data_IF_372991998356
#
_entry.id   IF_372991998356
#
_cell.length_a   1.000
_cell.length_b   1.000
_cell.length_c   1.000
_cell.angle_alpha   90.00
_cell.angle_beta   90.00
_cell.angle_gamma   90.00
#
_symmetry.space_group_name_H-M   'P 1'
#
loop_
_entity.id
_entity.type
_entity.pdbx_description
1 polymer ?
#
# COMPACT_ATOMS: atom_id res chain seq x y z
N UNK A 1 34.26 31.18 1.22
CA UNK A 1 33.22 30.71 0.30
C UNK A 1 33.31 31.18 -1.11
N UNK A 2 32.81 30.13 -1.56
CA UNK A 2 32.71 30.37 -3.21
C UNK A 2 31.58 31.32 -4.18
N UNK A 3 32.20 32.49 -3.64
CA UNK A 3 31.49 33.64 -4.27
C UNK A 3 30.53 33.24 -5.92
N UNK A 4 29.39 32.50 -5.42
CA UNK A 4 28.78 31.79 -7.01
C UNK A 4 28.04 33.17 -7.22
N UNK A 5 28.12 34.06 -8.47
CA UNK A 5 27.20 34.62 -9.07
C UNK A 5 25.37 34.53 -8.73
N UNK A 6 24.96 35.61 -8.92
CA UNK A 6 23.21 35.39 -8.68
C UNK A 6 22.78 34.79 -10.23
N UNK A 7 23.37 35.23 -10.93
CA UNK A 7 23.10 35.02 -12.45
C UNK A 7 23.25 33.39 -12.55
N UNK A 8 24.18 32.86 -12.23
CA UNK A 8 24.67 31.42 -12.32
C UNK A 8 23.13 30.58 -11.59
N UNK A 9 23.67 31.12 -10.23
CA UNK A 9 22.37 30.29 -9.00
C UNK A 9 20.95 30.48 -10.06
N UNK A 10 20.41 31.66 -10.33
CA UNK A 10 18.92 31.85 -10.98
C UNK A 10 18.79 31.17 -11.97
N UNK A 11 19.54 31.24 -13.12
CA UNK A 11 19.93 30.70 -14.53
C UNK A 11 20.26 29.32 -15.04
N UNK A 12 21.10 28.82 -13.53
CA UNK A 12 21.90 27.53 -13.89
C UNK A 12 20.99 26.58 -12.99
N UNK A 13 21.75 27.07 -11.66
CA UNK A 13 22.11 25.65 -10.54
C UNK A 13 20.21 25.83 -10.31
N UNK A 14 19.71 26.52 -9.99
CA UNK A 14 18.23 26.78 -9.74
C UNK A 14 16.93 25.67 -10.98
N UNK A 15 17.55 26.29 -12.16
CA UNK A 15 16.92 25.46 -12.85
C UNK A 15 16.67 23.57 -13.14
N UNK A 16 18.24 23.31 -12.39
CA UNK A 16 18.60 21.83 -12.68
C UNK A 16 18.11 21.44 -11.18
N UNK A 17 18.63 22.03 -9.85
CA UNK A 17 17.66 21.87 -9.35
C UNK A 17 16.02 21.47 -8.89
N UNK A 18 15.51 22.24 -9.35
CA UNK A 18 13.78 22.26 -9.93
C UNK A 18 13.36 20.91 -10.45
N UNK A 19 14.55 21.12 -11.42
CA UNK A 19 14.33 19.81 -12.30
C UNK A 19 14.72 18.37 -11.28
N UNK A 20 15.39 17.99 -10.57
CA UNK A 20 15.58 17.09 -9.90
C UNK A 20 15.00 16.72 -8.92
N UNK A 21 14.44 17.96 -8.20
CA UNK A 21 13.28 17.69 -7.52
C UNK A 21 12.29 16.98 -8.23
N UNK A 22 11.60 17.52 -9.33
CA UNK A 22 10.63 16.41 -10.63
C UNK A 22 10.83 15.57 -10.43
N UNK A 23 12.33 15.12 -10.57
CA UNK A 23 12.78 13.34 -11.35
C UNK A 23 12.69 13.06 -9.98
N UNK A 24 12.97 13.03 -8.93
CA UNK A 24 12.45 12.54 -7.57
C UNK A 24 11.02 11.77 -7.58
N UNK A 25 10.55 12.86 -7.88
CA UNK A 25 8.78 12.67 -8.13
C UNK A 25 8.54 11.98 -9.28
N UNK A 26 9.02 11.80 -10.47
CA UNK A 26 8.78 10.88 -11.66
C UNK A 26 9.54 9.46 -11.17
N UNK A 27 10.52 9.25 -11.00
CA UNK A 27 11.18 8.20 -10.17
C UNK A 27 9.86 7.40 -9.00
N UNK A 28 9.63 7.95 -8.34
CA UNK A 28 8.33 7.82 -7.45
C UNK A 28 7.19 6.96 -8.01
N UNK A 29 6.87 7.94 -9.12
CA UNK A 29 5.45 7.76 -9.71
C UNK A 29 5.58 5.91 -10.24
N UNK A 30 7.01 6.40 -11.00
CA UNK A 30 7.49 5.45 -12.08
C UNK A 30 7.57 3.67 -11.47
N UNK A 31 7.89 3.84 -10.41
CA UNK A 31 8.22 2.83 -9.16
C UNK A 31 7.13 2.40 -8.48
N UNK A 32 6.77 3.60 -7.55
CA UNK A 32 5.55 2.79 -7.34
C UNK A 32 3.89 3.29 -7.46
N UNK A 33 3.78 4.24 -8.19
CA UNK A 33 2.36 4.13 -8.48
C UNK A 33 2.15 3.58 -10.04
N UNK A 34 2.87 2.99 -10.53
CA UNK A 34 2.31 1.98 -12.00
C UNK A 34 1.57 0.72 -11.78
N UNK A 35 0.96 0.98 -10.54
CA UNK A 35 0.27 -0.26 -9.97
C UNK A 35 -1.02 0.39 -9.74
N UNK A 36 -1.24 2.29 -9.12
CA UNK A 36 -2.31 2.37 -8.30
C UNK A 36 -2.83 3.66 -9.28
N UNK A 37 -2.53 4.57 -9.46
CA UNK A 37 -2.95 5.97 -10.05
C UNK A 37 -3.68 5.84 -11.60
N UNK A 38 -4.86 5.98 -12.15
CA UNK A 38 -5.35 6.00 -13.25
C UNK A 38 -4.69 7.17 -14.10
N UNK A 39 -4.51 6.71 -15.24
CA UNK A 39 -4.09 7.69 -16.27
C UNK A 39 -2.42 8.12 -15.76
N UNK A 40 -2.11 6.82 -14.84
CA UNK A 40 -0.11 7.26 -14.68
C UNK A 40 0.45 7.38 -15.49
N UNK A 41 0.27 6.95 -16.73
CA UNK A 41 1.31 6.81 -18.34
C UNK A 41 1.16 9.05 -18.69
N UNK A 42 0.00 9.33 -18.96
CA UNK A 42 0.15 11.05 -18.91
C UNK A 42 0.63 11.79 -17.58
N UNK A 43 0.50 11.49 -16.27
CA UNK A 43 2.03 12.43 -15.07
C UNK A 43 2.53 11.79 -15.89
N UNK A 44 3.58 10.65 -15.99
CA UNK A 44 4.65 10.62 -16.21
C UNK A 44 5.25 11.41 -17.51
N UNK A 45 4.21 11.43 -18.44
CA UNK A 45 4.89 12.12 -19.92
C UNK A 45 4.61 13.98 -19.27
N UNK A 46 4.14 14.04 -18.84
CA UNK A 46 3.84 15.59 -18.01
C UNK A 46 5.55 16.02 -17.33
N UNK A 47 5.30 15.18 -16.22
CA UNK A 47 6.81 15.57 -15.48
C UNK A 47 8.24 14.83 -16.62
N UNK A 48 7.92 14.49 -17.30
CA UNK A 48 8.67 13.97 -18.10
C UNK A 48 9.60 15.36 -18.97
N UNK A 49 8.16 15.88 -19.72
CA UNK A 49 8.65 17.36 -20.57
C UNK A 49 8.40 18.30 -19.53
N UNK A 50 8.33 18.59 -18.56
CA UNK A 50 8.19 19.01 -17.35
C UNK A 50 10.12 19.60 -16.83
N UNK A 51 10.66 18.35 -17.25
CA UNK A 51 11.94 17.95 -16.69
C UNK A 51 12.93 18.71 -18.08
N UNK A 52 12.60 17.76 -18.71
CA UNK A 52 13.29 18.53 -20.17
C UNK A 52 12.70 19.75 -20.46
N UNK A 53 11.80 20.95 -20.00
CA UNK A 53 11.48 22.10 -20.18
C UNK A 53 12.54 22.70 -19.28
N UNK A 54 12.79 22.49 -17.99
CA UNK A 54 13.61 23.33 -16.84
C UNK A 54 15.01 22.87 -17.14
N UNK A 55 15.59 21.90 -17.53
CA UNK A 55 16.68 21.35 -18.17
C UNK A 55 17.46 22.35 -19.28
N UNK A 56 16.18 22.61 -20.13
CA UNK A 56 16.58 23.03 -21.45
C UNK A 56 16.53 24.51 -20.95
N UNK A 57 16.39 25.14 -20.10
CA UNK A 57 16.60 26.30 -19.97
C UNK A 57 18.51 26.64 -19.12
N UNK A 58 18.82 25.60 -18.26
CA UNK A 58 20.17 25.60 -18.06
C UNK A 58 20.61 25.66 -19.10
N UNK A 59 20.55 24.25 -20.23
CA UNK A 59 21.23 24.09 -21.36
C UNK A 59 21.13 25.63 -22.21
N UNK A 60 20.22 26.40 -22.50
CA UNK A 60 19.84 27.62 -23.33
C UNK A 60 21.24 28.48 -22.90
N UNK A 61 21.40 28.74 -21.68
CA UNK A 61 22.58 29.42 -21.07
C UNK A 61 24.30 29.16 -21.81
N UNK A 62 24.66 27.97 -22.01
CA UNK A 62 25.48 27.51 -22.49
C UNK A 62 25.90 27.22 -24.44
N UNK A 63 24.79 27.36 -24.43
CA UNK A 63 24.62 27.44 -26.27
C UNK A 63 24.96 28.69 -27.59
N UNK A 64 25.27 28.56 -28.61
CA UNK A 64 25.46 29.74 -29.20
C UNK A 64 24.41 30.10 -29.56
N UNK A 65 24.14 31.20 -30.63
CA UNK A 65 22.47 32.07 -30.45
C UNK A 65 21.91 31.86 -31.40
N UNK A 66 22.53 30.64 -32.28
CA UNK A 66 21.22 30.12 -33.47
C UNK A 66 20.70 28.67 -32.28
N UNK A 67 21.45 28.04 -31.72
CA UNK A 67 21.36 26.86 -31.14
C UNK A 67 19.91 27.50 -29.99
N UNK A 68 20.70 28.38 -29.07
CA UNK A 68 19.53 29.17 -27.98
C UNK A 68 18.55 29.23 -28.75
N UNK A 69 17.98 29.46 -29.65
CA UNK A 69 16.42 29.68 -30.68
C UNK A 69 16.19 28.20 -30.21
N UNK A 70 16.90 27.37 -31.08
CA UNK A 70 16.40 26.12 -30.93
C UNK A 70 16.13 25.21 -30.01
N UNK A 71 16.99 25.39 -28.58
CA UNK A 71 16.69 24.89 -27.82
C UNK A 71 15.36 25.17 -26.89
N UNK A 72 15.00 27.26 -26.99
CA UNK A 72 14.12 27.05 -26.74
C UNK A 72 12.84 26.55 -27.18
N UNK A 73 12.53 26.49 -28.98
CA UNK A 73 11.33 26.18 -29.60
C UNK A 73 11.00 24.60 -29.35
N UNK A 74 12.24 24.08 -29.15
CA UNK A 74 12.15 22.21 -28.33
C UNK A 74 11.43 22.44 -27.27
N UNK A 75 11.87 23.04 -26.32
CA UNK A 75 11.15 23.37 -25.08
C UNK A 75 9.94 23.75 -24.89
N UNK A 76 9.55 25.36 -25.60
CA UNK A 76 8.33 25.27 -25.40
C UNK A 76 7.76 23.88 -26.23
N UNK A 77 7.77 23.61 -27.46
CA UNK A 77 6.76 22.09 -28.21
C UNK A 77 6.66 20.67 -26.98
N UNK A 78 8.00 20.72 -26.50
CA UNK A 78 7.59 19.69 -25.92
C UNK A 78 6.96 19.57 -24.55
N UNK A 79 6.77 20.84 -23.38
CA UNK A 79 6.37 21.06 -22.35
C UNK A 79 4.68 21.28 -23.21
N UNK A 80 4.53 22.20 -23.86
CA UNK A 80 2.98 22.95 -24.25
C UNK A 80 1.93 21.72 -25.29
N UNK A 81 2.83 21.50 -26.34
CA UNK A 81 2.12 20.76 -27.22
C UNK A 81 1.74 19.17 -26.20
N UNK A 82 2.46 18.25 -25.38
CA UNK A 82 2.47 17.61 -24.96
C UNK A 82 2.62 17.35 -23.18
N UNK A 83 3.08 17.97 -22.45
CA UNK A 83 3.09 18.13 -21.44
C UNK A 83 2.11 18.47 -20.57
N UNK A 84 1.54 19.55 -21.13
CA UNK A 84 0.06 20.41 -20.53
C UNK A 84 -1.02 19.44 -20.83
N UNK A 85 -1.41 19.12 -22.32
CA UNK A 85 -2.20 17.97 -22.81
C UNK A 85 -2.22 16.85 -21.46
N UNK A 86 -1.16 16.18 -21.67
CA UNK A 86 -1.34 14.68 -20.72
C UNK A 86 -1.77 15.29 -19.64
N UNK A 87 -1.03 16.67 -18.68
CA UNK A 87 -1.48 16.75 -17.14
C UNK A 87 -2.82 17.07 -17.42
N UNK A 88 -3.33 17.96 -18.12
CA UNK A 88 -5.03 18.35 -17.97
C UNK A 88 -5.57 16.67 -18.07
N UNK A 89 -5.32 15.84 -18.84
CA UNK A 89 -6.03 14.79 -19.59
C UNK A 89 -5.70 13.39 -18.17
N UNK A 90 -4.56 13.56 -17.27
CA UNK A 90 -3.82 12.68 -16.00
C UNK A 90 -5.38 13.14 -14.84
N UNK A 91 -5.32 14.55 -14.98
CA UNK A 91 -6.03 15.07 -13.82
C UNK A 91 -7.52 14.24 -14.26
N UNK A 92 -8.18 14.96 -15.73
CA UNK A 92 -9.33 14.10 -15.69
C UNK A 92 -9.62 12.84 -15.28
N UNK A 93 -8.41 11.86 -15.83
CA UNK A 93 -8.48 10.42 -15.46
C UNK A 93 -8.46 9.98 -13.71
N UNK A 94 -7.79 10.76 -12.95
CA UNK A 94 -7.93 10.43 -11.68
C UNK A 94 -9.29 11.37 -10.66
N UNK A 95 -10.25 11.64 -11.46
CA UNK A 95 -11.51 12.12 -11.22
C UNK A 95 -12.82 11.21 -11.60
N UNK A 96 -12.09 9.65 -12.04
CA UNK A 96 -13.10 8.62 -12.81
C UNK A 96 -13.43 9.41 -13.82
N UNK A 97 -13.36 10.26 -14.83
CA UNK A 97 -13.84 10.84 -16.14
C UNK A 97 -13.87 9.91 -17.22
N UNK A 98 -14.17 9.94 -17.64
CA UNK A 98 -13.64 8.86 -19.19
C UNK A 98 -13.60 9.94 -20.01
N UNK A 99 -11.95 9.94 -20.56
CA UNK A 99 -11.18 11.28 -21.83
C UNK A 99 -11.73 9.93 -22.81
N UNK A 100 -12.15 10.12 -23.98
CA UNK A 100 -12.29 9.73 -25.04
C UNK A 100 -10.95 10.09 -25.85
N UNK A 101 -10.94 9.06 -27.06
CA UNK A 101 -9.42 9.19 -27.62
C UNK A 101 -9.67 10.71 -28.52
N UNK A 102 -10.55 10.95 -28.72
CA UNK A 102 -11.26 12.25 -29.65
C UNK A 102 -10.93 13.22 -28.72
N UNK A 103 -10.99 13.25 -27.65
CA UNK A 103 -10.93 14.43 -27.03
C UNK A 103 -9.52 14.45 -26.34
N UNK A 104 -9.16 13.67 -25.81
CA UNK A 104 -7.26 13.19 -26.22
C UNK A 104 -6.64 13.95 -27.62
N UNK A 105 -7.02 13.92 -28.52
CA UNK A 105 -6.62 14.13 -29.93
C UNK A 105 -6.79 15.95 -29.74
N UNK A 106 -7.80 16.27 -29.64
CA UNK A 106 -8.65 17.59 -29.82
C UNK A 106 -7.46 18.31 -28.37
N UNK A 107 -7.01 17.62 -27.46
CA UNK A 107 -6.02 18.64 -26.29
C UNK A 107 -4.88 18.76 -26.71
N UNK A 108 -4.33 17.31 -27.51
CA UNK A 108 -2.80 17.84 -27.57
C UNK A 108 -2.62 18.26 -29.11
N UNK A 109 -3.89 18.78 -30.17
CA UNK A 109 -3.93 19.58 -31.63
C UNK A 109 -4.22 20.98 -30.97
N UNK A 110 -4.62 21.27 -29.76
CA UNK A 110 -4.56 22.37 -29.19
C UNK A 110 -3.30 23.32 -28.76
N UNK A 111 -2.47 22.21 -27.87
CA UNK A 111 -0.78 22.35 -27.48
C UNK A 111 0.01 22.40 -28.61
N UNK A 112 -0.30 21.56 -29.79
CA UNK A 112 0.46 21.69 -31.03
C UNK A 112 0.20 23.31 -31.70
N UNK A 113 -0.91 23.62 -31.61
CA UNK A 113 -1.06 24.66 -32.42
C UNK A 113 -0.50 25.97 -31.36
N UNK A 114 -0.89 26.20 -30.05
CA UNK A 114 -0.59 27.35 -29.30
C UNK A 114 1.23 27.45 -28.90
N UNK A 115 1.76 26.06 -28.78
CA UNK A 115 3.06 25.72 -29.20
C UNK A 115 4.22 26.50 -30.30
N UNK A 116 3.40 26.01 -31.64
CA UNK A 116 3.35 26.65 -32.77
C UNK A 116 2.96 27.88 -32.85
N UNK A 117 1.84 28.73 -33.04
CA UNK A 117 2.24 29.80 -32.77
C UNK A 117 2.84 30.70 -31.94
N UNK A 118 3.36 30.24 -30.72
CA UNK A 118 4.16 30.93 -30.24
C UNK A 118 5.91 30.86 -30.90
N UNK A 119 6.33 29.82 -31.76
CA UNK A 119 7.67 29.25 -32.26
C UNK A 119 7.24 30.64 -33.49
N UNK A 120 6.13 30.50 -33.96
CA UNK A 120 6.18 31.50 -35.37
C UNK A 120 6.22 32.47 -35.16
N UNK A 121 5.57 33.16 -33.90
CA UNK A 121 5.90 34.43 -33.26
C UNK A 121 6.91 35.21 -33.34
N UNK A 122 7.80 34.57 -32.06
CA UNK A 122 8.80 34.73 -31.59
C UNK A 122 9.67 34.68 -32.81
N UNK A 123 10.10 33.80 -33.63
CA UNK A 123 11.08 33.72 -34.82
C UNK A 123 10.77 35.07 -35.71
N UNK A 124 8.96 35.35 -36.33
CA UNK A 124 9.17 36.46 -36.85
C UNK A 124 9.24 37.91 -36.23
N UNK A 125 10.08 37.58 -34.86
CA UNK A 125 10.57 38.88 -34.10
C UNK A 125 11.85 39.00 -34.29
N UNK A 126 12.51 38.07 -34.41
CA UNK A 126 13.85 37.69 -34.51
C UNK A 126 14.85 37.63 -35.66
N UNK A 127 13.85 37.07 -36.36
CA UNK A 127 14.11 36.72 -38.00
C UNK A 127 15.31 35.69 -38.32
N UNK A 128 15.75 34.76 -37.13
CA UNK A 128 16.66 34.32 -37.29
C UNK A 128 16.91 32.68 -37.98
N UNK A 129 15.37 32.04 -37.23
CA UNK A 129 15.38 30.30 -37.67
C UNK A 129 14.81 29.82 -38.61
N UNK A 130 13.32 30.20 -38.79
CA UNK A 130 12.34 29.15 -39.61
C UNK A 130 11.83 30.13 -39.97
N UNK A 131 11.28 31.64 -40.25
CA UNK A 131 10.52 32.34 -40.73
C UNK A 131 10.91 33.25 -41.51
N UNK A 132 10.97 33.43 -42.99
CA UNK A 132 11.85 34.75 -43.34
C UNK A 132 11.62 35.94 -43.08
N UNK A 133 12.24 36.75 -43.37
CA UNK A 133 12.12 38.17 -43.93
C UNK A 133 10.50 38.88 -44.07
N UNK A 134 10.05 39.71 -43.91
CA UNK A 134 8.72 39.69 -44.66
C UNK A 134 7.53 38.93 -44.25
N UNK A 135 7.70 37.97 -43.47
CA UNK A 135 6.13 36.94 -43.14
C UNK A 135 5.23 37.64 -42.07
N UNK A 136 6.34 38.89 -41.46
CA UNK A 136 5.60 39.88 -40.02
C UNK A 136 4.63 40.08 -40.77
N UNK A 137 4.85 40.17 -42.09
CA UNK A 137 3.51 41.55 -42.65
C UNK A 137 2.53 41.15 -43.42
N UNK A 138 2.40 39.56 -43.45
CA UNK A 138 0.92 38.51 -43.45
C UNK A 138 0.36 38.43 -42.62
N UNK A 139 0.96 38.46 -40.99
CA UNK A 139 0.35 38.66 -39.90
C UNK A 139 -1.11 39.60 -39.69
N UNK A 140 -2.26 39.34 -39.35
CA UNK A 140 -3.14 40.57 -38.86
C UNK A 140 -2.62 41.44 -37.74
N UNK A 141 -1.47 40.97 -37.26
CA UNK A 141 -1.28 41.71 -35.94
C UNK A 141 0.43 42.08 -35.92
N UNK A 142 0.75 43.01 -35.14
CA UNK A 142 2.66 43.09 -35.23
C UNK A 142 3.21 41.81 -34.54
N UNK A 143 3.68 40.96 -34.49
CA UNK A 143 4.24 40.09 -34.18
C UNK A 143 5.59 40.60 -32.67
N UNK A 144 5.45 40.35 -31.61
CA UNK A 144 6.13 40.57 -30.55
C UNK A 144 6.67 39.40 -29.46
N UNK A 145 7.84 39.26 -29.18
CA UNK A 145 8.12 38.55 -27.75
C UNK A 145 7.18 38.15 -26.83
N UNK A 146 6.38 39.78 -26.27
CA UNK A 146 5.61 39.59 -25.07
C UNK A 146 4.18 39.05 -25.52
N UNK A 147 4.05 38.94 -26.63
CA UNK A 147 2.45 38.54 -27.48
C UNK A 147 2.83 36.83 -27.48
N UNK A 148 3.70 36.72 -27.36
CA UNK A 148 4.31 35.19 -28.22
C UNK A 148 4.17 34.33 -26.41
N UNK A 149 4.52 35.39 -25.61
CA UNK A 149 4.41 34.88 -23.90
C UNK A 149 3.42 34.65 -23.36
N UNK A 150 2.31 35.94 -23.32
CA UNK A 150 1.29 35.96 -23.47
C UNK A 150 -0.18 34.62 -24.03
N UNK A 151 0.56 34.86 -25.02
CA UNK A 151 -0.85 33.27 -25.75
C UNK A 151 -0.05 32.47 -25.48
N UNK A 152 0.92 31.70 -24.89
CA UNK A 152 1.08 30.21 -24.12
C UNK A 152 0.63 30.11 -22.82
N UNK A 153 1.03 31.88 -21.99
CA UNK A 153 -0.01 31.55 -20.11
C UNK A 153 -1.50 31.69 -20.65
N UNK A 154 -1.85 32.29 -21.40
CA UNK A 154 -3.38 31.98 -21.69
C UNK A 154 -3.53 30.91 -22.25
N UNK A 155 -3.39 30.09 -23.10
CA UNK A 155 -3.34 28.72 -23.38
C UNK A 155 -3.45 27.87 -21.99
N UNK A 156 -2.20 28.14 -21.17
CA UNK A 156 -2.20 27.16 -20.11
C UNK A 156 -3.51 27.64 -19.46
N UNK A 157 -3.50 28.68 -18.78
CA UNK A 157 -4.42 29.36 -17.95
C UNK A 157 -5.81 28.50 -18.28
N UNK A 158 -6.07 28.44 -19.72
CA UNK A 158 -7.19 28.05 -20.27
C UNK A 158 -7.47 26.83 -20.30
N UNK A 159 -6.42 25.82 -20.43
CA UNK A 159 -6.20 24.40 -20.03
C UNK A 159 -6.65 23.50 -18.85
N UNK A 160 -6.35 24.13 -17.94
CA UNK A 160 -6.42 24.33 -16.42
C UNK A 160 -7.63 24.53 -15.53
N UNK A 161 -8.02 25.80 -16.65
CA UNK A 161 -9.39 26.07 -15.66
C UNK A 161 -10.45 24.99 -15.69
N UNK A 162 -10.76 24.43 -16.82
CA UNK A 162 -12.09 23.53 -17.24
C UNK A 162 -11.67 22.36 -16.21
N UNK A 163 -10.55 21.21 -16.13
CA UNK A 163 -10.44 20.49 -15.53
C UNK A 163 -10.24 20.53 -13.91
N UNK A 164 -9.98 22.02 -13.10
CA UNK A 164 -9.87 22.03 -11.83
C UNK A 164 -11.11 22.83 -11.22
N UNK A 165 -11.69 23.19 -12.31
CA UNK A 165 -13.52 23.54 -11.75
C UNK A 165 -14.66 22.41 -11.77
N UNK A 166 -13.76 21.68 -12.58
CA UNK A 166 -14.96 20.06 -12.67
C UNK A 166 -14.39 19.39 -11.44
N UNK A 167 -12.99 19.46 -11.26
CA UNK A 167 -12.72 18.73 -9.89
C UNK A 167 -13.02 19.38 -8.50
N UNK A 168 -13.18 20.88 -8.87
CA UNK A 168 -13.94 21.38 -7.08
C UNK A 168 -15.34 20.78 -7.08
N UNK A 169 -16.32 21.04 -8.45
CA UNK A 169 -17.73 20.96 -8.20
C UNK A 169 -18.10 19.67 -7.73
N UNK A 170 -17.06 18.53 -8.46
CA UNK A 170 -17.26 16.91 -7.83
C UNK A 170 -17.06 16.96 -6.21
N UNK A 171 -16.50 17.90 -6.37
CA UNK A 171 -15.75 18.01 -4.59
C UNK A 171 -16.81 18.71 -3.55
N UNK A 172 -17.73 19.35 -3.90
CA UNK A 172 -18.84 19.91 -3.32
C UNK A 172 -20.21 19.42 -3.58
N UNK A 173 -20.16 18.26 -4.48
CA UNK A 173 -21.30 17.23 -4.57
C UNK A 173 -20.92 15.77 -3.52
N UNK A 174 -20.13 16.14 -2.76
CA UNK A 174 -20.23 15.09 -1.73
C UNK A 174 -19.21 13.70 -2.17
N UNK A 175 -18.87 13.55 -3.42
CA UNK A 175 -17.17 12.86 -3.59
C UNK A 175 -16.20 13.29 -3.47
N UNK A 176 -15.79 13.23 -2.14
CA UNK A 176 -14.99 13.61 -1.73
C UNK A 176 -13.39 12.39 -1.85
N UNK A 177 -12.63 13.60 -2.28
CA UNK A 177 -11.32 12.58 -2.36
C UNK A 177 -10.10 13.10 -2.30
N UNK A 178 -9.60 12.57 -0.79
CA UNK A 178 -8.10 13.97 -0.44
C UNK A 178 -7.50 13.43 -1.43
N UNK A 179 -6.99 13.01 -2.51
CA UNK A 179 -6.19 12.96 -3.07
C UNK A 179 -6.68 14.09 -4.27
N UNK A 180 -7.90 14.22 -4.41
CA UNK A 180 -8.30 15.49 -5.73
C UNK A 180 -7.87 16.63 -5.21
N UNK A 181 -7.73 17.05 -3.99
CA UNK A 181 -7.35 18.10 -3.53
C UNK A 181 -6.09 18.60 -3.47
N UNK A 182 -5.39 17.71 -3.54
CA UNK A 182 -3.88 17.78 -3.22
C UNK A 182 -3.26 17.91 -5.11
N UNK A 183 -3.71 17.11 -5.78
CA UNK A 183 -3.97 17.66 -7.38
C UNK A 183 -4.02 18.59 -7.60
N UNK A 184 -5.22 18.81 -7.27
CA UNK A 184 -5.99 20.34 -8.06
C UNK A 184 -5.20 21.48 -7.39
N UNK A 185 -4.54 21.71 -5.73
CA UNK A 185 -3.43 22.35 -5.68
C UNK A 185 -2.32 22.41 -6.05
N UNK A 186 -1.48 21.51 -6.86
CA UNK A 186 -0.60 21.67 -7.34
C UNK A 186 -1.03 22.42 -9.13
N UNK A 187 -1.81 21.81 -9.43
CA UNK A 187 -2.21 22.02 -10.74
C UNK A 187 -2.76 23.75 -10.60
N UNK A 188 -3.33 23.92 -10.18
CA UNK A 188 -3.49 25.75 -9.59
C UNK A 188 -2.15 26.30 -9.52
N UNK A 189 -1.42 25.82 -8.46
CA UNK A 189 0.05 26.31 -8.22
C UNK A 189 0.66 26.69 -9.21
N UNK A 190 0.93 25.83 -10.26
CA UNK A 190 1.88 25.72 -11.71
C UNK A 190 1.19 26.66 -11.88
N UNK A 191 -0.27 27.07 -12.63
CA UNK A 191 -1.25 27.62 -13.31
C UNK A 191 -0.49 29.44 -12.99
N UNK A 192 -0.58 29.53 -11.67
CA UNK A 192 -0.20 30.81 -10.92
C UNK A 192 1.22 31.27 -11.26
N UNK A 193 2.06 30.44 -10.44
CA UNK A 193 3.66 30.64 -10.66
C UNK A 193 4.22 30.86 -12.03
N UNK A 194 3.32 30.09 -13.18
CA UNK A 194 3.67 30.73 -14.59
C UNK A 194 3.08 32.02 -15.33
N UNK A 195 1.82 32.08 -14.77
CA UNK A 195 1.15 33.23 -14.87
C UNK A 195 2.40 34.64 -14.46
N UNK A 196 2.42 34.29 -12.98
CA UNK A 196 3.23 35.45 -12.42
C UNK A 196 4.59 35.71 -12.84
N UNK A 197 5.29 34.71 -13.39
CA UNK A 197 6.47 34.65 -14.15
C UNK A 197 6.45 35.80 -15.79
N UNK A 198 5.41 35.28 -15.80
CA UNK A 198 4.77 36.20 -17.79
C UNK A 198 4.34 37.48 -16.60
N UNK A 199 3.74 38.37 -15.75
CA UNK A 199 3.36 39.06 -15.15
C UNK A 199 4.80 40.06 -14.63
N UNK A 200 4.92 39.70 -13.86
CA UNK A 200 6.59 39.98 -13.40
C UNK A 200 8.08 40.56 -14.40
N UNK A 201 7.91 40.41 -15.41
CA UNK A 201 8.62 40.39 -16.61
C UNK A 201 9.84 39.55 -16.42
N UNK A 202 10.05 38.09 -16.31
CA UNK A 202 10.84 36.92 -16.42
C UNK A 202 11.12 37.28 -15.21
N UNK A 203 10.94 37.09 -14.20
CA UNK A 203 10.91 36.85 -12.37
C UNK A 203 11.45 35.12 -12.66
N UNK A 204 12.38 34.02 -13.39
CA UNK A 204 12.58 32.40 -13.32
C UNK A 204 12.48 31.93 -12.22
N UNK A 205 12.90 32.80 -11.03
CA UNK A 205 12.88 32.16 -9.68
C UNK A 205 11.17 32.17 -9.44
N UNK A 206 10.15 32.73 -9.65
CA UNK A 206 8.97 32.04 -9.40
C UNK A 206 8.29 31.06 -10.01
N UNK A 207 8.95 30.89 -10.92
CA UNK A 207 8.62 29.50 -12.06
C UNK A 207 9.10 28.35 -11.17
N UNK A 208 10.49 28.65 -10.70
CA UNK A 208 11.46 27.25 -10.04
C UNK A 208 10.55 27.68 -8.79
N UNK A 209 10.32 28.11 -7.82
CA UNK A 209 9.44 27.92 -6.75
C UNK A 209 7.65 27.27 -6.89
N UNK A 210 7.22 27.70 -7.72
CA UNK A 210 6.45 27.14 -8.65
C UNK A 210 6.52 25.82 -8.45
N UNK A 211 7.61 25.15 -9.55
CA UNK A 211 7.99 23.75 -9.66
C UNK A 211 7.97 22.79 -8.30
N UNK A 212 8.61 23.93 -7.19
CA UNK A 212 8.56 23.17 -5.81
C UNK A 212 7.29 22.76 -5.19
N UNK A 213 6.34 23.67 -5.18
CA UNK A 213 5.24 23.60 -4.43
C UNK A 213 4.44 22.88 -5.34
N UNK A 214 4.25 22.89 -6.41
CA UNK A 214 3.84 21.83 -7.56
C UNK A 214 4.20 20.48 -7.33
N UNK A 215 5.19 20.45 -7.02
CA UNK A 215 5.83 18.71 -6.64
C UNK A 215 5.71 18.47 -5.39
N UNK A 216 5.32 19.21 -4.25
CA UNK A 216 4.83 19.22 -3.07
C UNK A 216 3.82 18.30 -2.80
N UNK A 217 2.95 19.13 -3.46
CA UNK A 217 1.15 18.86 -3.39
C UNK A 217 1.09 17.33 -4.49
N UNK A 218 1.86 17.45 -5.19
CA UNK A 218 1.63 15.73 -6.12
C UNK A 218 2.49 14.90 -5.34
N UNK A 219 3.76 15.11 -4.58
CA UNK A 219 3.73 13.90 -3.75
C UNK A 219 3.24 13.44 -2.35
N UNK A 220 2.29 15.03 -1.80
CA UNK A 220 1.01 14.23 -0.76
C UNK A 220 -0.06 13.82 -1.23
N UNK A 221 -0.39 14.35 -2.69
CA UNK A 221 -1.50 13.73 -3.26
C UNK A 221 -0.94 11.64 -3.50
N UNK A 222 0.26 11.92 -3.55
CA UNK A 222 0.20 10.20 -4.02
C UNK A 222 0.60 9.51 -2.42
N UNK A 223 0.88 10.29 -1.59
CA UNK A 223 1.23 9.54 -0.37
C UNK A 223 -0.06 9.13 0.51
N UNK A 224 -0.96 10.57 0.08
CA UNK A 224 -2.67 10.03 0.57
C UNK A 224 -3.21 8.85 -0.23
N UNK A 225 -3.14 8.56 -1.74
CA UNK A 225 -3.62 7.72 -2.62
C UNK A 225 -3.15 6.60 -1.77
N UNK A 226 -2.12 6.51 -1.40
CA UNK A 226 -1.09 4.67 -1.06
C UNK A 226 -2.08 4.37 0.05
N UNK A 227 -1.97 5.44 1.04
CA UNK A 227 -2.57 5.22 2.93
C UNK A 227 -4.03 4.87 2.64
N UNK A 228 -4.58 5.55 2.01
CA UNK A 228 -5.96 5.46 1.85
C UNK A 228 -6.63 4.07 0.69
N UNK A 229 -5.75 3.82 0.11
CA UNK A 229 -5.81 2.29 -0.32
C UNK A 229 -5.84 1.28 -0.01
N UNK A 230 -4.44 1.33 0.54
CA UNK A 230 -4.13 0.46 1.81
C UNK A 230 -5.10 0.13 2.86
N UNK A 231 -5.44 1.10 3.78
CA UNK A 231 -5.73 1.25 4.87
C UNK A 231 -8.03 0.72 4.60
N UNK A 232 -8.32 0.87 3.25
CA UNK A 232 -9.52 0.70 3.15
C UNK A 232 -9.47 -0.56 2.72
N UNK A 233 -8.85 -1.40 1.96
CA UNK A 233 -8.38 -2.91 1.79
C UNK A 233 -8.30 -3.43 3.03
N UNK A 234 -7.41 -2.98 3.73
CA UNK A 234 -7.05 -3.82 5.04
C UNK A 234 -8.22 -3.87 6.18
N UNK A 235 -9.16 -2.55 6.31
CA UNK A 235 -10.66 -2.56 6.57
C UNK A 235 -11.77 -3.66 6.00
N UNK A 236 -11.79 -3.72 4.90
CA UNK A 236 -12.47 -4.57 4.30
C UNK A 236 -11.70 -5.98 4.66
N UNK A 237 -10.93 -6.65 4.62
CA UNK A 237 -10.22 -7.85 5.18
C UNK A 237 -10.82 -8.05 6.57
N UNK A 238 -10.59 -7.29 7.10
CA UNK A 238 -10.85 -7.33 9.09
C UNK A 238 -12.46 -7.43 8.64
N UNK A 239 -13.52 -6.75 7.92
CA UNK A 239 -14.42 -6.45 8.23
C UNK A 239 -15.16 -8.17 7.62
N UNK A 240 -14.24 -8.45 6.45
CA UNK A 240 -14.91 -9.57 6.16
C UNK A 240 -14.32 -10.99 7.39
N UNK A 241 -13.34 -11.10 7.89
CA UNK A 241 -12.57 -11.52 8.90
C UNK A 241 -13.71 -12.02 9.67
N UNK A 242 -14.65 -10.95 10.15
CA UNK A 242 -15.05 -10.62 11.50
C UNK A 242 -16.64 -11.20 11.03
N UNK A 243 -17.09 -10.98 9.97
CA UNK A 243 -18.33 -11.53 9.43
C UNK A 243 -18.15 -13.17 9.28
N UNK A 244 -17.34 -13.64 9.11
CA UNK A 244 -16.58 -15.29 9.01
C UNK A 244 -16.38 -15.72 10.34
N UNK A 245 -15.99 -14.72 11.46
CA UNK A 245 -15.21 -15.41 12.53
C UNK A 245 -16.71 -15.47 13.57
N UNK A 246 -17.66 -14.74 13.14
CA UNK A 246 -18.80 -14.28 14.00
C UNK A 246 -19.93 -15.75 14.50
N UNK A 247 -19.34 -17.26 13.70
CA UNK A 247 -19.68 -17.95 13.95
C UNK A 247 -21.25 -18.33 13.47
N UNK A 248 -22.31 -17.43 12.84
CA UNK A 248 -22.80 -17.03 12.39
C UNK A 248 -22.94 -17.44 10.93
N UNK A 249 -23.50 -18.25 10.18
CA UNK A 249 -23.53 -18.66 8.66
C UNK A 249 -23.76 -17.32 8.10
N UNK A 250 -22.62 -16.69 7.73
CA UNK A 250 -22.77 -15.69 6.45
C UNK A 250 -23.21 -15.87 5.84
N UNK A 251 -24.38 -14.51 4.97
CA UNK A 251 -24.93 -14.61 4.09
C UNK A 251 -23.99 -14.75 2.56
N UNK A 252 -24.16 -15.14 1.90
CA UNK A 252 -23.25 -15.42 0.37
C UNK A 252 -23.75 -13.91 -0.04
N UNK A 253 -24.22 -13.26 0.51
CA UNK A 253 -24.75 -11.77 -0.32
C UNK A 253 -23.92 -10.48 0.51
N UNK A 254 -23.67 -10.93 1.97
CA UNK A 254 -22.81 -10.10 2.93
C UNK A 254 -21.16 -10.18 2.01
N UNK A 255 -20.62 -11.59 1.83
CA UNK A 255 -19.76 -11.92 1.29
C UNK A 255 -19.18 -11.52 -0.11
N UNK A 256 -19.91 -11.21 -0.81
CA UNK A 256 -20.44 -10.97 -2.32
C UNK A 256 -20.50 -9.48 -2.10
N UNK A 257 -20.65 -8.73 -1.40
CA UNK A 257 -20.42 -7.16 -0.76
C UNK A 257 -19.33 -6.47 -0.59
N UNK A 258 -18.96 -7.44 0.54
CA UNK A 258 -17.32 -7.25 0.84
C UNK A 258 -16.11 -7.34 -0.39
N UNK A 259 -16.84 -8.33 -0.70
CA UNK A 259 -15.52 -9.07 -2.08
C UNK A 259 -15.33 -8.17 -3.09
N UNK A 260 -16.75 -7.90 -3.59
CA UNK A 260 -17.37 -6.65 -4.86
C UNK A 260 -16.23 -4.95 -4.23
N UNK A 261 -16.58 -4.75 -2.87
CA UNK A 261 -15.92 -3.40 -2.54
C UNK A 261 -14.37 -3.67 -2.75
N UNK A 262 -13.34 -4.85 -2.26
CA UNK A 262 -12.14 -5.12 -2.21
C UNK A 262 -11.61 -5.56 -3.75
N UNK A 263 -12.64 -5.91 -4.36
CA UNK A 263 -12.22 -5.98 -5.98
C UNK A 263 -11.99 -4.24 -6.57
N UNK A 264 -12.97 -3.32 -6.21
CA UNK A 264 -13.31 -2.14 -6.69
C UNK A 264 -12.08 -1.43 -5.84
N UNK A 265 -11.08 -1.57 -4.97
CA UNK A 265 -10.29 -0.44 -4.71
C UNK A 265 -9.04 -0.96 -5.44
N UNK A 266 -9.04 -2.07 -6.03
CA UNK A 266 -7.98 -2.32 -6.95
C UNK A 266 -7.93 -1.52 -8.08
N UNK A 267 -9.02 -0.71 -8.44
CA UNK A 267 -9.49 -0.19 -9.87
C UNK A 267 -9.23 -0.97 -11.23
N UNK A 268 -9.39 -2.60 -10.87
CA UNK A 268 -9.75 -3.36 -12.45
C UNK A 268 -8.50 -4.10 -12.63
N UNK A 269 -6.68 -3.49 -11.62
CA UNK A 269 -5.75 -3.86 -11.80
C UNK A 269 -5.61 -5.53 -11.19
N UNK A 270 -5.59 -6.37 -12.02
CA UNK A 270 -5.28 -8.18 -12.09
C UNK A 270 -4.38 -8.11 -10.57
N UNK A 271 -3.28 -7.50 -10.88
CA UNK A 271 -1.74 -8.10 -10.03
C UNK A 271 -2.11 -7.80 -8.93
N UNK A 272 -2.49 -6.67 -8.61
CA UNK A 272 -3.39 -5.77 -7.37
C UNK A 272 -4.22 -6.62 -6.29
N UNK A 273 -4.90 -7.41 -7.14
CA UNK A 273 -6.50 -8.02 -6.94
C UNK A 273 -5.75 -9.36 -6.05
N UNK A 274 -5.07 -10.03 -6.85
CA UNK A 274 -4.41 -11.17 -6.45
C UNK A 274 -3.51 -10.98 -5.22
N UNK A 275 -2.49 -10.12 -5.27
CA UNK A 275 -2.16 -9.77 -4.22
C UNK A 275 -3.03 -9.86 -3.28
N UNK A 276 -3.99 -8.95 -2.92
CA UNK A 276 -4.52 -8.73 -1.69
C UNK A 276 -5.88 -9.60 -1.51
N UNK A 277 -6.13 -10.66 -2.37
CA UNK A 277 -6.85 -11.80 -2.25
C UNK A 277 -6.21 -12.87 -1.43
N UNK A 278 -4.79 -13.16 -1.78
CA UNK A 278 -4.09 -13.85 -0.87
C UNK A 278 -3.75 -13.75 0.17
N UNK A 279 -3.22 -12.56 0.56
CA UNK A 279 -3.56 -11.56 2.08
C UNK A 279 -5.00 -11.93 2.22
N UNK A 280 -5.80 -12.09 1.59
CA UNK A 280 -6.61 -12.63 2.72
C UNK A 280 -7.28 -13.76 2.39
N UNK A 281 -7.09 -14.78 1.69
CA UNK A 281 -6.98 -16.37 1.74
C UNK A 281 -5.96 -16.47 3.12
N UNK A 282 -4.95 -16.13 3.34
CA UNK A 282 -3.83 -15.98 4.58
C UNK A 282 -4.74 -15.78 5.84
N UNK A 283 -5.35 -14.82 5.66
CA UNK A 283 -6.19 -14.19 6.98
C UNK A 283 -6.94 -15.15 7.46
N UNK A 284 -7.86 -16.19 6.49
CA UNK A 284 -8.84 -16.86 6.67
C UNK A 284 -8.22 -18.19 7.03
N UNK A 285 -7.10 -18.33 7.12
CA UNK A 285 -6.45 -19.57 6.96
C UNK A 285 -6.25 -19.43 8.60
N UNK A 286 -6.12 -18.38 8.60
CA UNK A 286 -4.97 -18.05 10.33
C UNK A 286 -6.81 -18.19 11.40
N UNK A 287 -7.43 -17.72 10.59
CA UNK A 287 -8.90 -17.53 11.61
C UNK A 287 -9.31 -19.25 11.68
N UNK A 288 -9.25 -20.02 10.53
CA UNK A 288 -9.58 -21.51 10.90
C UNK A 288 -8.54 -22.45 11.44
N UNK A 289 -7.20 -21.99 11.39
CA UNK A 289 -6.21 -22.29 12.65
C UNK A 289 -6.76 -22.31 14.30
N UNK A 290 -7.07 -20.91 14.55
CA UNK A 290 -7.41 -20.34 15.40
C UNK A 290 -8.81 -20.60 15.98
N UNK A 291 -9.32 -20.86 15.34
CA UNK A 291 -10.94 -21.71 15.36
C UNK A 291 -10.74 -23.04 16.38
N UNK A 292 -9.86 -24.17 15.56
CA UNK A 292 -9.48 -25.05 16.09
C UNK A 292 -9.39 -26.38 14.40
N UNK A 293 -9.18 -25.82 13.31
CA UNK A 293 -9.63 -26.26 12.52
C UNK A 293 -8.35 -27.40 12.28
N UNK A 294 -7.89 -28.17 11.72
CA UNK A 294 -7.17 -29.18 11.16
C UNK A 294 -5.95 -28.45 10.23
N UNK A 295 -4.50 -28.41 11.28
CA UNK A 295 -3.51 -27.72 10.92
C UNK A 295 -2.96 -27.93 9.37
N UNK A 296 -2.43 -29.52 8.96
CA UNK A 296 -2.05 -29.56 8.11
C UNK A 296 -2.67 -29.66 7.16
N UNK A 297 -4.09 -29.77 6.79
CA UNK A 297 -5.75 -29.36 6.22
C UNK A 297 -5.47 -28.14 5.16
N UNK A 298 -5.51 -27.37 6.48
CA UNK A 298 -5.69 -25.64 6.44
C UNK A 298 -4.59 -25.58 5.50
N UNK A 299 -3.71 -25.48 5.63
CA UNK A 299 -1.73 -24.91 4.97
C UNK A 299 -2.21 -25.54 4.02
N UNK A 300 -2.26 -27.39 3.50
CA UNK A 300 -2.87 -27.84 2.45
C UNK A 300 -3.72 -27.13 1.46
N UNK A 301 -4.67 -27.07 1.75
CA UNK A 301 -5.92 -25.98 1.12
C UNK A 301 -5.20 -24.57 1.02
N UNK A 302 -4.42 -23.74 1.30
CA UNK A 302 -3.90 -22.74 1.71
C UNK A 302 -2.55 -22.42 0.28
N UNK A 303 -2.22 -23.33 0.40
CA UNK A 303 -1.26 -23.24 -1.01
C UNK A 303 -1.78 -23.99 -2.24
N UNK A 304 -3.01 -24.70 -2.35
CA UNK A 304 -3.73 -25.10 -3.54
C UNK A 304 -4.29 -23.75 -4.19
N UNK A 305 -4.84 -23.43 -2.70
CA UNK A 305 -5.57 -21.78 -3.90
C UNK A 305 -4.67 -20.70 -3.94
N UNK A 306 -3.76 -20.74 -3.31
CA UNK A 306 -2.66 -19.45 -3.75
C UNK A 306 -2.20 -20.04 -5.05
N UNK A 307 -1.88 -21.32 -5.71
CA UNK A 307 -1.76 -21.85 -6.88
C UNK A 307 -2.52 -21.41 -7.88
N UNK A 308 -3.79 -21.76 -7.72
CA UNK A 308 -4.82 -21.14 -8.33
C UNK A 308 -5.07 -19.89 -9.05
N UNK A 309 -5.11 -19.16 -7.56
CA UNK A 309 -4.33 -17.50 -8.03
C UNK A 309 -3.53 -17.27 -8.95
N UNK A 310 -2.34 -17.81 -8.36
CA UNK A 310 -1.25 -17.15 -9.54
C UNK A 310 -1.32 -17.51 -11.32
N UNK A 311 -2.16 -18.89 -11.05
CA UNK A 311 -2.79 -19.29 -12.33
C UNK A 311 -3.94 -18.96 -13.28
N UNK A 312 -4.73 -17.47 -12.49
CA UNK A 312 -6.12 -16.72 -12.81
C UNK A 312 -5.84 -15.91 -13.75
N UNK A 313 -6.16 -16.13 -14.93
CA UNK A 313 -6.50 -14.91 -15.92
C UNK A 313 -6.70 -13.22 -16.17
N UNK A 314 -8.05 -13.70 -15.02
CA UNK A 314 -8.84 -12.59 -14.93
C UNK A 314 -9.68 -12.19 -13.56
N UNK A 315 -10.11 -11.08 -13.31
CA UNK A 315 -10.58 -10.48 -11.93
C UNK A 315 -11.88 -11.36 -11.45
N UNK A 316 -12.98 -12.40 -12.46
CA UNK A 316 -13.63 -12.33 -12.16
C UNK A 316 -12.90 -14.18 -11.51
N UNK A 317 -12.38 -14.65 -12.33
CA UNK A 317 -11.53 -16.21 -11.98
C UNK A 317 -11.10 -16.42 -10.36
N UNK A 318 -10.57 -15.07 -10.08
CA UNK A 318 -9.71 -14.43 -8.69
C UNK A 318 -11.39 -14.03 -8.23
N UNK A 319 -12.12 -13.66 -8.36
CA UNK A 319 -13.46 -13.17 -7.11
C UNK A 319 -13.91 -14.83 -6.90
N UNK A 320 -13.99 -15.46 -7.90
CA UNK A 320 -15.01 -16.67 -8.08
C UNK A 320 -14.37 -17.73 -6.59
N UNK A 321 -12.57 -17.57 -6.74
CA UNK A 321 -11.68 -18.69 -5.58
C UNK A 321 -12.07 -18.06 -4.47
N UNK A 322 -11.81 -16.12 -4.06
CA UNK A 322 -11.74 -15.73 -2.68
C UNK A 322 -13.46 -16.50 -2.33
N UNK A 323 -14.73 -16.05 -3.01
CA UNK A 323 -15.54 -16.11 -2.80
C UNK A 323 -15.99 -17.47 -2.16
N UNK A 324 -15.79 -18.78 -3.03
CA UNK A 324 -15.46 -19.88 -2.36
C UNK A 324 -15.29 -20.01 -1.43
N UNK A 325 -13.72 -19.88 -1.33
CA UNK A 325 -13.20 -19.57 -0.51
C UNK A 325 -13.57 -19.36 1.52
N UNK A 326 -14.14 -17.80 1.27
CA UNK A 326 -14.93 -17.16 1.87
C UNK A 326 -15.98 -17.77 2.79
N UNK A 327 -17.20 -18.30 1.31
CA UNK A 327 -18.15 -19.59 1.97
C UNK A 327 -17.70 -21.02 2.83
N UNK A 328 -16.37 -21.32 2.00
CA UNK A 328 -15.82 -22.78 2.94
C UNK A 328 -15.84 -22.58 4.05
N UNK A 329 -14.82 -21.58 4.50
CA UNK A 329 -14.68 -21.12 6.02
C UNK A 329 -15.60 -20.52 6.78
N UNK A 330 -16.55 -19.89 6.17
CA UNK A 330 -17.90 -19.70 7.13
C UNK A 330 -18.80 -20.72 7.55
N UNK A 331 -18.54 -21.90 6.71
CA UNK A 331 -19.56 -23.44 7.14
C UNK A 331 -18.64 -23.62 8.04
N UNK A 332 -17.06 -23.93 7.63
CA UNK A 332 -15.65 -24.31 8.62
C UNK A 332 -16.13 -23.87 9.98
N UNK A 333 -16.01 -22.88 9.86
CA UNK A 333 -16.03 -22.02 11.74
C UNK A 333 -17.21 -22.43 12.53
N UNK A 334 -18.49 -22.04 11.35
CA UNK A 334 -19.85 -22.13 12.53
C UNK A 334 -19.73 -24.17 12.36
N UNK A 335 -19.14 -25.03 11.88
CA UNK A 335 -18.95 -25.92 12.25
C UNK A 335 -18.25 -27.12 12.99
N UNK A 336 -17.51 -26.49 13.47
CA UNK A 336 -16.32 -26.73 14.50
C UNK A 336 -17.16 -26.86 15.64
N UNK A 337 -17.01 -27.91 16.55
CA UNK A 337 -18.29 -28.25 17.32
C UNK A 337 -17.26 -27.16 18.70
N UNK A 338 -18.03 -26.56 19.39
CA UNK A 338 -17.79 -26.45 21.12
C UNK A 338 -17.43 -27.71 21.71
N UNK A 339 -17.83 -28.98 21.47
CA UNK A 339 -17.50 -30.44 21.81
C UNK A 339 -16.22 -30.52 21.82
N UNK A 340 -15.33 -30.21 20.40
CA UNK A 340 -13.90 -30.49 20.22
C UNK A 340 -13.50 -29.91 20.70
N UNK A 341 -13.57 -28.70 21.43
CA UNK A 341 -12.64 -27.61 22.53
C UNK A 341 -12.86 -28.46 23.66
N UNK A 342 -13.82 -29.37 24.09
CA UNK A 342 -14.25 -29.96 25.39
C UNK A 342 -13.17 -30.94 25.03
N UNK A 343 -13.39 -31.67 23.65
CA UNK A 343 -12.74 -33.44 23.30
C UNK A 343 -10.95 -33.06 23.62
N UNK A 344 -10.82 -31.72 23.00
CA UNK A 344 -9.50 -31.77 22.97
C UNK A 344 -8.36 -31.25 24.39
N UNK A 345 -9.20 -30.86 25.40
CA UNK A 345 -8.67 -30.64 26.86
C UNK A 345 -9.02 -32.10 27.02
N UNK A 346 -10.04 -32.84 27.12
CA UNK A 346 -9.96 -34.23 27.55
C UNK A 346 -8.95 -35.31 27.21
N UNK A 347 -8.52 -35.50 25.59
CA UNK A 347 -7.46 -36.05 25.09
C UNK A 347 -6.32 -35.40 25.91
N UNK A 348 -5.88 -34.01 25.82
CA UNK A 348 -5.07 -33.23 25.81
C UNK A 348 -4.41 -34.15 27.81
N UNK A 349 -5.19 -34.38 28.38
CA UNK A 349 -5.26 -34.28 29.84
C UNK A 349 -4.77 -36.26 29.73
N UNK A 350 -5.74 -37.23 29.43
CA UNK A 350 -5.52 -38.32 29.29
C UNK A 350 -3.77 -38.23 28.48
N UNK A 351 -3.29 -37.35 27.52
CA UNK A 351 -1.98 -38.19 26.82
C UNK A 351 -1.32 -37.90 28.28
N UNK A 352 -1.34 -36.76 29.10
CA UNK A 352 -0.66 -35.73 30.26
C UNK A 352 -0.76 -37.25 31.42
N UNK A 353 -2.06 -37.71 31.49
CA UNK A 353 -2.23 -38.93 32.59
C UNK A 353 -1.21 -40.48 32.15
N UNK A 354 -1.11 -40.44 30.91
CA UNK A 354 -0.27 -41.54 30.29
C UNK A 354 1.00 -41.06 30.28
N UNK A 355 1.33 -40.42 29.84
CA UNK A 355 2.50 -39.87 29.90
C UNK A 355 3.62 -38.93 30.62
N UNK A 356 3.09 -38.32 31.63
CA UNK A 356 3.24 -37.92 32.93
C UNK A 356 4.89 -38.04 33.51
N UNK A 357 5.55 -39.07 32.71
CA UNK A 357 7.31 -39.34 33.44
C UNK A 357 7.73 -39.33 32.53
N UNK A 358 7.91 -38.84 30.94
CA UNK A 358 7.85 -38.27 30.37
C UNK A 358 8.29 -37.16 29.97
N UNK A 359 9.21 -36.80 28.79
CA UNK A 359 9.83 -35.03 28.39
C UNK A 359 8.54 -34.72 27.90
N UNK A 360 7.80 -34.20 28.11
CA UNK A 360 6.20 -34.21 27.04
C UNK A 360 6.95 -32.30 26.21
N UNK A 361 6.63 -32.31 25.27
CA UNK A 361 6.83 -31.19 24.65
C UNK A 361 5.39 -30.64 23.71
N UNK A 362 4.63 -29.31 24.39
CA UNK A 362 3.64 -28.92 23.74
C UNK A 362 3.62 -28.95 21.92
N UNK A 363 4.40 -28.68 21.38
CA UNK A 363 4.63 -29.20 20.06
C UNK A 363 4.14 -30.45 19.62
N UNK A 364 4.71 -31.52 20.28
CA UNK A 364 4.46 -32.70 19.98
C UNK A 364 2.68 -33.27 19.84
N UNK A 365 2.62 -32.85 21.36
CA UNK A 365 0.94 -32.82 21.82
C UNK A 365 0.37 -32.34 20.62
N UNK A 366 0.07 -30.98 20.36
CA UNK A 366 -0.78 -30.51 19.27
C UNK A 366 -0.36 -30.75 17.77
N UNK A 367 0.96 -31.95 17.42
CA UNK A 367 0.59 -32.04 16.23
C UNK A 367 0.30 -33.63 16.38
N UNK A 368 0.66 -34.39 17.57
CA UNK A 368 -0.10 -35.31 17.46
C UNK A 368 -2.40 -35.15 16.70
N UNK A 369 -2.66 -34.11 18.13
CA UNK A 369 -3.87 -33.89 18.02
C UNK A 369 -4.27 -32.90 16.42
N UNK A 370 -3.32 -32.82 15.35
CA UNK A 370 -3.65 -31.96 14.16
C UNK A 370 -4.21 -30.82 14.49
N UNK A 371 -3.57 -29.82 15.47
CA UNK A 371 -3.99 -28.92 15.84
C UNK A 371 -2.95 -27.57 16.36
N UNK A 372 -3.13 -26.36 16.06
CA UNK A 372 -1.85 -25.55 16.67
C UNK A 372 -1.73 -25.30 18.16
N UNK A 373 -0.18 -24.99 18.51
CA UNK A 373 0.08 -25.03 19.48
C UNK A 373 -0.84 -24.11 20.45
N UNK A 374 -1.17 -22.81 20.32
CA UNK A 374 -1.69 -21.47 20.53
C UNK A 374 -3.23 -22.14 20.87
N UNK A 375 -4.03 -23.13 20.27
CA UNK A 375 -5.47 -23.06 19.96
C UNK A 375 -4.94 -24.40 21.25
N UNK A 376 -4.39 -25.27 21.48
CA UNK A 376 -4.14 -26.16 22.22
C UNK A 376 -3.95 -25.59 23.40
N UNK A 377 -2.82 -24.56 23.76
CA UNK A 377 -3.09 -24.27 24.92
C UNK A 377 -4.25 -23.25 25.38
N UNK A 378 -4.09 -22.49 24.66
CA UNK A 378 -5.84 -21.85 24.83
C UNK A 378 -7.21 -22.64 25.59
N UNK A 379 -7.50 -23.62 24.51
CA UNK A 379 -8.57 -24.64 24.51
C UNK A 379 -8.44 -25.04 25.77
N UNK A 380 -7.16 -25.56 26.31
CA UNK A 380 -6.94 -26.45 27.39
C UNK A 380 -6.77 -25.84 28.79
N UNK A 381 -6.38 -24.56 28.81
CA UNK A 381 -6.66 -23.41 29.52
C UNK A 381 -7.42 -22.97 29.89
N UNK A 382 -8.23 -22.85 29.12
CA UNK A 382 -10.00 -22.44 29.05
C UNK A 382 -10.99 -23.64 29.83
N UNK A 383 -10.58 -24.54 29.32
CA UNK A 383 -11.73 -25.68 29.98
C UNK A 383 -10.69 -26.45 31.38
N UNK A 384 -9.41 -26.21 32.13
CA UNK A 384 -8.71 -27.02 33.16
C UNK A 384 -8.57 -25.56 34.58
N UNK A 385 -8.31 -24.47 33.53
CA UNK A 385 -7.81 -23.13 34.55
C UNK A 385 -7.00 -23.11 34.72
N UNK A 386 -5.67 -24.42 33.82
CA UNK A 386 -4.52 -24.26 34.34
C UNK A 386 -3.59 -24.64 33.19
N UNK A 387 -2.29 -24.29 32.76
CA UNK A 387 -1.26 -24.39 31.32
C UNK A 387 -1.32 -25.90 31.55
N UNK A 388 -1.08 -26.73 30.06
CA UNK A 388 -0.09 -27.78 30.03
C UNK A 388 0.78 -28.07 31.42
N UNK A 389 1.59 -27.34 31.49
CA UNK A 389 2.81 -27.84 32.05
C UNK A 389 2.29 -27.29 33.99
N UNK A 390 0.96 -26.66 34.10
CA UNK A 390 0.99 -26.49 35.26
C UNK A 390 0.04 -28.23 35.82
N UNK A 391 -0.61 -28.11 34.72
CA UNK A 391 -1.47 -29.63 34.67
C UNK A 391 -0.38 -30.62 35.18
N UNK A 392 0.37 -30.72 34.40
CA UNK A 392 1.69 -31.45 33.73
C UNK A 392 2.32 -32.00 35.61
N UNK A 393 2.84 -30.74 36.17
CA UNK A 393 3.68 -30.51 36.97
C UNK A 393 2.59 -31.53 38.11
N UNK A 394 1.29 -30.91 38.75
CA UNK A 394 0.24 -31.24 39.32
C UNK A 394 0.36 -32.64 39.60
N UNK A 395 -0.14 -32.97 38.57
CA UNK A 395 -0.21 -34.69 38.02
C UNK A 395 0.80 -35.24 38.37
N UNK A 396 2.30 -34.99 38.35
CA UNK A 396 3.61 -35.79 38.72
C UNK A 396 3.71 -35.35 40.16
N UNK A 397 3.23 -34.46 40.82
CA UNK A 397 3.36 -33.78 42.31
C UNK A 397 2.39 -35.15 42.91
N UNK A 398 1.45 -35.70 42.11
CA UNK A 398 -0.31 -36.12 43.51
C UNK A 398 0.25 -37.63 42.67
N UNK A 399 1.13 -38.33 41.62
CA UNK A 399 1.66 -39.12 41.68
C UNK A 399 2.71 -39.81 42.65
N UNK A 400 3.56 -38.70 42.66
CA UNK A 400 4.78 -38.74 43.68
C UNK A 400 4.72 -38.73 45.09
N UNK A 401 3.28 -38.03 45.74
CA UNK A 401 2.88 -38.45 46.95
C UNK A 401 2.57 -39.63 47.46
N UNK A 402 2.09 -40.35 46.18
CA UNK A 402 1.83 -42.01 46.33
C UNK A 402 3.04 -42.87 46.40
N UNK A 403 4.20 -42.48 45.76
CA UNK A 403 5.77 -43.36 45.53
C UNK A 403 6.70 -42.52 46.66
N UNK A 404 6.31 -41.47 47.32
CA UNK A 404 7.21 -41.22 48.51
C UNK A 404 6.77 -42.23 50.09
N UNK A 405 5.99 -42.76 50.04
CA UNK A 405 5.54 -43.42 50.88
C UNK A 405 6.40 -44.78 51.00
N UNK A 406 7.07 -45.21 49.61
CA UNK A 406 7.55 -46.62 49.58
C UNK A 406 8.68 -46.26 49.42
N UNK A 407 9.21 -45.51 48.64
CA UNK A 407 10.69 -45.27 47.89
C UNK A 407 11.32 -43.87 48.23
N UNK A 408 12.51 -43.68 48.21
CA UNK A 408 13.37 -42.31 48.53
C UNK A 408 13.00 -41.37 47.78
N UNK A 409 12.97 -40.49 48.30
CA UNK A 409 12.93 -38.37 47.56
C UNK A 409 13.64 -38.75 46.19
N UNK A 410 15.11 -39.17 45.99
CA UNK A 410 15.66 -38.98 44.92
C UNK A 410 15.07 -40.41 43.64
N UNK A 411 14.60 -41.51 44.08
CA UNK A 411 14.00 -42.40 43.15
C UNK A 411 12.85 -41.55 42.56
N UNK A 412 11.84 -41.21 43.27
CA UNK A 412 10.31 -40.48 43.42
C UNK A 412 10.58 -39.28 42.51
N UNK A 413 11.74 -38.40 42.78
CA UNK A 413 11.72 -37.84 41.61
C UNK A 413 11.84 -37.86 40.29
N UNK A 414 13.20 -39.15 39.65
CA UNK A 414 12.83 -39.41 38.53
C UNK A 414 11.85 -40.23 38.07
N UNK A 415 11.32 -41.03 38.65
CA UNK A 415 9.95 -42.21 38.49
C UNK A 415 9.23 -41.13 38.08
N UNK A 416 8.64 -40.00 38.71
CA UNK A 416 7.59 -39.24 38.15
C UNK A 416 8.18 -38.34 36.88
N UNK A 417 9.30 -38.19 36.59
CA UNK A 417 9.76 -37.25 35.14
C UNK A 417 10.29 -36.08 35.38
N UNK A 418 10.97 -35.84 36.88
CA UNK A 418 11.84 -34.70 36.89
C UNK A 418 13.30 -35.34 36.73
N UNK A 419 13.87 -34.39 36.15
CA UNK A 419 15.70 -34.02 35.84
C UNK A 419 15.96 -34.12 36.75
N UNK A 420 16.16 -33.57 37.82
CA UNK A 420 16.21 -32.86 39.10
C UNK A 420 15.68 -33.51 40.45
N UNK A 421 16.67 -34.52 41.38
CA UNK A 421 16.13 -34.57 42.66
C UNK A 421 15.61 -33.16 43.22
N UNK A 422 16.66 -31.83 43.28
CA UNK A 422 16.92 -30.62 43.90
C UNK A 422 15.84 -29.81 43.68
N UNK A 423 15.50 -29.79 42.05
CA UNK A 423 14.34 -29.14 41.18
C UNK A 423 12.55 -29.49 42.40
N UNK A 424 12.62 -31.13 41.75
CA UNK A 424 11.58 -31.82 42.43
C UNK A 424 11.11 -31.21 43.98
N UNK A 425 12.03 -31.39 44.76
CA UNK A 425 11.77 -30.80 45.85
C UNK A 425 11.26 -29.08 46.63
N UNK A 426 11.91 -28.32 45.27
CA UNK A 426 11.62 -26.95 45.40
C UNK A 426 10.58 -26.92 45.06
N UNK A 427 9.70 -27.22 43.89
CA UNK A 427 8.34 -27.94 43.43
C UNK A 427 7.29 -28.31 43.87
N UNK A 428 7.65 -29.76 44.68
CA UNK A 428 7.02 -30.05 45.85
C UNK A 428 6.58 -29.50 47.17
N UNK A 429 7.50 -28.65 47.53
CA UNK A 429 7.47 -28.15 48.55
C UNK A 429 6.42 -26.50 48.10
N UNK A 430 6.69 -26.26 46.90
CA UNK A 430 5.49 -25.24 46.50
C UNK A 430 4.55 -25.62 46.56
N UNK A 431 4.25 -26.48 45.69
CA UNK A 431 2.53 -27.38 45.48
C UNK A 431 2.21 -27.79 46.61
N UNK A 432 2.44 -27.85 47.70
CA UNK A 432 2.14 -29.05 48.76
C UNK A 432 2.50 -28.26 49.78
N UNK A 433 3.11 -27.35 50.15
CA UNK A 433 3.33 -26.83 51.12
C UNK A 433 4.77 -27.18 52.42
N UNK A 434 4.86 -28.19 52.01
CA UNK A 434 6.22 -29.64 52.74
C UNK A 434 6.82 -29.59 51.91
N UNK A 435 8.63 -30.33 52.39
CA UNK A 435 9.50 -30.54 51.86
C UNK A 435 9.60 -32.17 51.57
N UNK A 436 9.22 -32.90 50.59
CA UNK A 436 9.11 -33.98 50.30
C UNK A 436 9.85 -35.19 51.44
N UNK A 437 10.43 -35.16 52.18
CA UNK A 437 11.45 -35.71 53.25
C UNK A 437 10.22 -35.38 54.61
N UNK A 438 9.55 -34.27 54.49
CA UNK A 438 8.95 -34.21 56.13
C UNK A 438 7.74 -34.15 55.57
N UNK A 439 7.00 -34.48 54.06
CA UNK A 439 5.69 -35.39 53.78
C UNK A 439 5.83 -37.03 53.97
N UNK A 440 7.15 -37.13 53.88
CA UNK A 440 7.39 -38.81 54.05
C UNK A 440 7.48 -39.30 55.54
N UNK A 441 8.08 -38.68 56.40
CA UNK A 441 8.21 -38.22 57.79
C UNK A 441 6.68 -38.40 58.75
N UNK A 442 5.87 -37.97 58.10
CA UNK A 442 4.51 -37.38 58.92
C UNK A 442 3.27 -38.93 58.14
N UNK A 443 3.90 -39.29 57.31
CA UNK A 443 3.35 -40.42 56.78
C UNK A 443 3.79 -41.90 57.13
N UNK A 444 4.68 -41.71 57.36
CA UNK A 444 5.86 -43.16 57.60
C UNK A 444 5.79 -43.05 59.57
N UNK A 445 4.71 -42.45 59.95
CA UNK A 445 4.84 -42.87 61.33
C UNK A 445 4.11 -44.38 61.49
N UNK A 446 3.88 -44.76 62.24
CA UNK A 446 3.61 -46.07 62.55
C UNK A 446 2.26 -46.60 63.48
#
# INVERSE_FOLDING_TARGET
MIDIPIDTILFVLLPILSAQLILVVLVYFSLVSRRVLSGYGFHVCYLVCYVIYLLGKALQNFAEADSQLGILFFRVLVLFALGIPSMVIATALQTGTHVTRRCQGLLYSLGLLASGGYIVIMDATTGQLLVPDGFSALLPFTPSVKLGEWSLTFYLLLALIAPCCYLLYQQLQGRRSPVALSFLAGSISFGLFHGATTLFQQSYWLLYLGAIVTTCCWCWAVYQDIRYTKGRAELLQEELQLLIGSGKNASKQDIDILLGQLEASTRGNLALYKLKVRETIDRLTGLGIEAGGNLDNLLARNVERNQALENSGDLLAVRAIIADEALAFSKLITQLPKEQEHSIAARAQAFISQHYRDEIDVASIAQEFNVSQSYLMRVFKKNTGQTLNQYLVSTRINEAKKLLLVQSVTTTAFDVGFNSANYFSTVFKKETGQAPVDFQKNHQSP
#
